data_IF_679912791513
#
_entry.id   IF_679912791513
#
_cell.length_a   1.000
_cell.length_b   1.000
_cell.length_c   1.000
_cell.angle_alpha   90.00
_cell.angle_beta   90.00
_cell.angle_gamma   90.00
#
_symmetry.space_group_name_H-M   'P 1'
#
loop_
_entity.id
_entity.type
_entity.pdbx_description
1 polymer ?
#
# COMPACT_ATOMS: atom_id res chain seq x y z
N UNK A 1 -48.53 -16.43 -12.57
CA UNK A 1 -47.50 -15.33 -11.52
C UNK A 1 -46.63 -16.70 -10.78
N UNK A 2 -44.97 -16.30 -11.16
CA UNK A 2 -43.95 -16.44 -10.52
C UNK A 2 -42.73 -15.56 -11.11
N UNK A 3 -42.23 -14.80 -9.97
CA UNK A 3 -41.59 -13.36 -10.46
C UNK A 3 -39.79 -14.32 -10.32
N UNK A 4 -39.23 -14.60 -11.26
CA UNK A 4 -37.87 -14.96 -11.36
C UNK A 4 -37.04 -14.37 -10.20
N UNK A 5 -36.56 -14.52 -8.74
CA UNK A 5 -36.08 -13.48 -7.85
C UNK A 5 -34.47 -13.34 -8.58
N UNK A 6 -34.05 -11.80 -8.26
CA UNK A 6 -32.70 -11.54 -8.77
C UNK A 6 -31.84 -12.05 -8.00
N UNK A 7 -30.87 -12.17 -8.83
CA UNK A 7 -29.39 -12.67 -8.08
C UNK A 7 -28.73 -12.52 -7.08
N UNK A 8 -29.15 -12.87 -6.23
CA UNK A 8 -27.87 -13.08 -4.78
C UNK A 8 -26.49 -12.74 -5.62
N UNK A 9 -25.87 -11.93 -5.34
CA UNK A 9 -24.35 -11.46 -5.23
C UNK A 9 -23.89 -11.86 -3.89
N UNK A 10 -22.68 -12.60 -3.75
CA UNK A 10 -21.87 -12.86 -2.61
C UNK A 10 -21.46 -11.55 -2.14
N UNK A 11 -22.04 -11.16 -1.12
CA UNK A 11 -21.86 -9.68 -0.61
C UNK A 11 -20.36 -9.21 -0.67
N UNK A 12 -20.20 -7.78 -1.01
CA UNK A 12 -18.58 -6.91 -1.40
C UNK A 12 -17.90 -8.13 -0.19
N UNK A 13 -18.10 -7.47 0.57
CA UNK A 13 -17.04 -8.44 2.26
C UNK A 13 -16.76 -9.56 1.69
N UNK A 14 -17.47 -10.72 1.48
CA UNK A 14 -16.69 -12.24 0.62
C UNK A 14 -15.64 -12.27 -0.49
N UNK A 15 -16.09 -11.35 -1.49
CA UNK A 15 -15.78 -11.54 -2.21
C UNK A 15 -13.61 -11.08 -2.08
N UNK A 16 -14.20 -9.76 -0.94
CA UNK A 16 -12.92 -9.13 -0.92
C UNK A 16 -11.89 -10.34 -0.01
N UNK A 17 -12.86 -10.51 1.16
CA UNK A 17 -11.68 -11.64 1.66
C UNK A 17 -11.00 -12.90 1.18
N UNK A 18 -11.92 -13.42 0.29
CA UNK A 18 -11.13 -14.82 -0.54
C UNK A 18 -9.93 -14.32 -1.39
N UNK A 19 -10.04 -12.63 -2.02
CA UNK A 19 -8.89 -12.08 -2.98
C UNK A 19 -7.76 -12.30 -1.67
N UNK A 20 -7.91 -11.16 -0.57
CA UNK A 20 -7.07 -11.14 0.36
C UNK A 20 -6.60 -12.81 0.92
N UNK A 21 -7.10 -13.67 1.31
CA UNK A 21 -6.94 -14.94 1.41
C UNK A 21 -5.99 -15.72 0.32
N UNK A 22 -6.34 -15.09 -0.64
CA UNK A 22 -5.18 -15.63 -2.05
C UNK A 22 -4.24 -15.09 -2.08
N UNK A 23 -4.23 -13.72 -1.64
CA UNK A 23 -2.61 -13.22 -2.16
C UNK A 23 -1.97 -13.42 -0.57
N UNK A 24 -2.36 -13.80 0.65
CA UNK A 24 -1.58 -14.34 1.46
C UNK A 24 -0.96 -15.40 1.58
N UNK A 25 -1.85 -16.48 0.26
CA UNK A 25 -1.17 -17.72 -0.09
C UNK A 25 0.27 -17.83 -1.04
N UNK A 26 0.44 -16.84 -1.86
CA UNK A 26 1.13 -16.16 -2.86
C UNK A 26 2.45 -15.88 -1.83
N UNK A 27 2.28 -15.14 -0.44
CA UNK A 27 2.90 -14.43 0.29
C UNK A 27 3.14 -13.00 -0.22
N UNK A 28 4.07 -12.24 0.73
CA UNK A 28 3.98 -11.08 0.84
C UNK A 28 5.05 -10.59 -1.13
N UNK A 29 4.61 -9.39 -1.18
CA UNK A 29 5.46 -8.88 -2.72
C UNK A 29 5.96 -7.33 -2.09
N UNK A 30 7.27 -7.61 -2.20
CA UNK A 30 8.28 -6.03 -2.12
C UNK A 30 6.99 -4.75 -3.21
N UNK A 31 6.77 -3.53 -2.10
CA UNK A 31 6.08 -3.00 -2.94
C UNK A 31 6.40 -1.68 -2.62
N UNK A 32 6.61 -0.62 -3.33
CA UNK A 32 7.47 0.64 -3.37
C UNK A 32 5.93 1.58 -3.09
N UNK A 33 5.75 2.29 -2.09
CA UNK A 33 4.65 2.80 -1.65
C UNK A 33 5.23 4.26 -1.70
N UNK A 34 4.63 4.85 -2.70
CA UNK A 34 4.52 6.47 -2.72
C UNK A 34 4.24 7.40 -2.11
N UNK A 35 5.61 8.27 -1.56
CA UNK A 35 4.62 9.24 -1.08
C UNK A 35 3.53 8.98 0.26
N UNK A 36 3.96 8.44 1.14
CA UNK A 36 3.04 7.77 2.31
C UNK A 36 2.92 8.88 3.35
N UNK A 37 2.87 10.38 3.06
CA UNK A 37 2.97 11.46 4.02
C UNK A 37 1.45 11.64 5.06
N UNK A 38 0.93 10.92 4.42
CA UNK A 38 -0.97 10.82 5.37
C UNK A 38 -0.53 9.95 5.89
N UNK A 39 -2.22 10.30 7.01
CA UNK A 39 -2.53 8.67 8.01
C UNK A 39 -2.78 7.39 6.88
N UNK A 40 -3.91 7.83 6.03
CA UNK A 40 -4.74 6.54 5.06
C UNK A 40 -3.59 6.11 4.32
N UNK A 41 -2.65 6.32 3.70
CA UNK A 41 -1.95 6.28 2.68
C UNK A 41 -0.76 5.28 3.51
N UNK A 42 -0.33 5.42 4.92
CA UNK A 42 0.61 4.66 6.29
C UNK A 42 0.02 3.64 6.44
N UNK A 43 -1.31 3.76 7.20
CA UNK A 43 -2.25 2.99 8.02
C UNK A 43 -2.51 1.65 6.87
N UNK A 44 -2.81 1.70 5.81
CA UNK A 44 -3.45 1.10 4.70
C UNK A 44 -1.90 0.36 4.28
N UNK A 45 -0.70 0.71 4.23
CA UNK A 45 0.40 0.32 3.93
C UNK A 45 0.96 -0.94 5.07
N UNK A 46 0.78 -0.32 6.18
CA UNK A 46 1.28 -0.77 7.79
C UNK A 46 0.31 -2.29 7.74
N UNK A 47 -1.10 -1.68 7.62
CA UNK A 47 -1.64 -3.17 8.01
C UNK A 47 -1.81 -4.11 6.84
N UNK A 48 -1.58 -4.22 5.72
CA UNK A 48 -1.11 -4.82 4.56
C UNK A 48 0.01 -5.44 4.84
N UNK A 49 0.96 -4.91 5.53
CA UNK A 49 2.51 -5.42 5.98
C UNK A 49 2.36 -6.27 7.12
N UNK A 50 1.38 -5.87 7.87
CA UNK A 50 0.70 -6.87 8.83
C UNK A 50 0.27 -7.96 8.52
N UNK A 51 -0.79 -7.61 8.04
CA UNK A 51 -1.96 -9.05 7.47
C UNK A 51 -0.59 -9.92 6.27
N UNK A 52 0.75 -10.00 6.17
CA UNK A 52 1.82 -10.67 5.00
C UNK A 52 0.83 -10.39 3.34
N UNK A 53 0.45 -9.34 3.01
CA UNK A 53 0.82 -9.27 1.83
C UNK A 53 1.33 -8.51 1.25
N UNK A 54 2.23 -7.59 1.95
CA UNK A 54 3.33 -6.60 1.08
C UNK A 54 4.60 -6.40 2.16
N UNK A 55 5.82 -6.38 1.31
CA UNK A 55 7.16 -6.05 2.06
C UNK A 55 6.84 -4.68 1.73
N UNK A 56 7.05 -3.15 2.47
CA UNK A 56 6.77 -1.76 1.75
C UNK A 56 8.38 -1.27 2.16
N UNK A 57 8.69 -0.63 1.04
CA UNK A 57 9.17 0.22 1.30
C UNK A 57 8.91 1.98 0.80
N UNK A 58 9.00 2.83 1.69
CA UNK A 58 8.69 4.13 1.74
C UNK A 58 9.20 4.79 0.98
N UNK A 59 8.47 5.51 -0.06
CA UNK A 59 9.71 6.00 -0.82
C UNK A 59 9.11 7.87 -0.57
N UNK A 60 9.96 8.57 -0.22
CA UNK A 60 9.27 10.11 -0.14
C UNK A 60 10.16 10.95 0.61
N UNK A 61 9.99 12.12 1.60
CA UNK A 61 10.50 13.11 2.38
C UNK A 61 10.37 12.00 3.46
N UNK A 62 11.55 12.18 4.18
CA UNK A 62 11.47 10.96 5.39
C UNK A 62 11.07 11.82 6.81
N UNK A 63 11.41 12.56 6.50
CA UNK A 63 10.81 13.50 8.03
C UNK A 63 9.48 13.64 7.70
N UNK A 64 8.60 13.92 6.33
CA UNK A 64 7.45 13.65 6.60
C UNK A 64 6.32 12.42 6.52
N UNK A 65 7.11 11.56 6.11
CA UNK A 65 7.18 9.70 6.56
C UNK A 65 7.10 9.77 8.20
N UNK A 66 7.77 9.72 8.85
CA UNK A 66 8.00 10.03 10.58
C UNK A 66 7.01 10.80 10.94
N UNK A 67 6.80 11.89 10.41
CA UNK A 67 5.73 12.88 11.36
C UNK A 67 4.40 11.64 10.79
N UNK A 68 4.10 11.80 9.82
CA UNK A 68 3.14 11.16 9.77
C UNK A 68 2.69 9.31 10.04
N UNK A 69 3.91 8.95 10.91
CA UNK A 69 3.68 7.65 11.36
C UNK A 69 3.61 7.85 12.73
N UNK A 70 4.15 8.77 13.42
CA UNK A 70 3.70 9.80 14.33
C UNK A 70 2.59 9.78 15.14
N UNK A 71 1.98 10.63 13.82
CA UNK A 71 0.56 11.41 14.02
C UNK A 71 0.15 10.32 14.00
N UNK A 72 -0.39 8.86 13.66
CA UNK A 72 -1.41 7.98 13.00
C UNK A 72 -1.00 6.72 14.17
N UNK A 73 0.29 7.12 15.42
CA UNK A 73 0.96 6.08 16.31
C UNK A 73 0.66 4.53 15.36
N UNK A 74 1.73 4.84 13.99
CA UNK A 74 2.47 3.73 13.35
C UNK A 74 4.13 3.54 13.84
N UNK A 75 3.86 2.33 14.28
CA UNK A 75 5.43 1.92 13.93
C UNK A 75 6.01 1.22 12.83
N UNK A 76 7.77 2.12 12.67
CA UNK A 76 8.05 1.89 11.06
C UNK A 76 9.64 0.79 11.67
N UNK A 77 9.58 0.07 12.65
CA UNK A 77 10.58 -0.78 12.88
C UNK A 77 10.39 -1.90 11.50
N UNK A 78 11.24 -2.62 11.01
CA UNK A 78 11.66 -3.25 10.04
C UNK A 78 10.83 -2.91 8.33
N UNK A 79 10.31 -1.34 8.41
CA UNK A 79 9.99 -0.63 7.10
C UNK A 79 11.37 -0.14 6.63
N UNK A 80 11.46 -0.42 5.48
CA UNK A 80 12.45 0.48 5.05
C UNK A 80 11.90 1.88 4.36
N UNK A 81 12.73 3.09 4.73
CA UNK A 81 12.74 4.31 4.03
C UNK A 81 13.54 4.67 3.10
N UNK A 82 13.29 5.23 1.84
CA UNK A 82 13.74 5.64 1.14
C UNK A 82 13.87 6.83 0.65
N UNK A 83 14.51 7.66 1.09
CA UNK A 83 14.25 9.28 1.24
C UNK A 83 14.44 10.31 -0.15
N UNK A 84 13.65 10.96 -0.50
CA UNK A 84 13.32 11.88 -1.22
C UNK A 84 13.11 13.69 -1.55
N UNK A 85 13.24 14.46 -2.03
CA UNK A 85 12.89 15.56 -1.64
C UNK A 85 11.54 15.82 -1.67
N UNK A 86 10.68 15.43 -2.69
CA UNK A 86 9.40 15.39 -3.13
C UNK A 86 8.37 14.43 -3.71
N UNK A 87 7.37 15.09 -3.59
CA UNK A 87 6.25 13.80 -3.91
C UNK A 87 6.78 13.10 -5.16
N UNK A 88 6.94 14.23 -6.98
CA UNK A 88 7.78 13.77 -8.25
C UNK A 88 8.83 13.02 -7.99
N UNK A 89 10.14 13.14 -7.14
CA UNK A 89 10.92 12.42 -7.41
C UNK A 89 10.44 11.26 -6.52
N UNK A 90 10.03 11.26 -5.40
CA UNK A 90 8.97 9.80 -4.90
C UNK A 90 8.67 8.95 -5.99
N UNK A 91 7.93 9.35 -6.90
CA UNK A 91 7.24 8.64 -8.07
C UNK A 91 8.45 8.01 -9.47
N UNK A 92 9.19 9.02 -8.98
CA UNK A 92 10.52 8.61 -10.41
C UNK A 92 10.90 7.53 -9.41
N UNK A 93 11.69 7.46 -8.57
CA UNK A 93 12.38 6.68 -7.68
C UNK A 93 11.59 5.31 -7.49
N UNK A 94 10.22 5.44 -7.16
CA UNK A 94 9.66 3.78 -6.80
C UNK A 94 9.43 2.97 -8.88
N UNK A 95 9.59 3.73 -9.41
CA UNK A 95 9.76 3.66 -10.93
C UNK A 95 11.22 2.68 -11.03
N UNK A 96 12.00 3.75 -10.34
CA UNK A 96 13.53 2.86 -10.93
C UNK A 96 13.87 1.60 -9.60
N UNK A 97 12.88 1.93 -8.70
CA UNK A 97 12.80 0.71 -7.73
C UNK A 97 12.38 -0.73 -8.66
N UNK A 98 11.48 -0.57 -8.59
CA UNK A 98 11.08 -1.70 -10.11
C UNK A 98 11.87 -1.87 -10.78
N UNK A 99 11.88 -1.11 -11.88
CA UNK A 99 13.57 -1.52 -12.62
C UNK A 99 14.03 -2.37 -12.23
N UNK A 100 14.79 -1.82 -10.92
CA UNK A 100 15.77 -2.25 -10.59
C UNK A 100 15.95 -3.80 -9.82
N UNK A 101 14.07 -4.63 -9.66
CA UNK A 101 13.74 -5.59 -9.03
C UNK A 101 13.57 -5.35 -7.69
N UNK A 102 13.76 -4.25 -6.86
CA UNK A 102 14.03 -4.01 -5.96
C UNK A 102 12.56 -3.98 -5.26
N UNK A 103 11.44 -3.94 -5.90
CA UNK A 103 10.15 -3.94 -5.52
C UNK A 103 9.17 -4.53 -6.90
N UNK A 104 8.49 -5.36 -6.49
CA UNK A 104 7.99 -5.90 -7.74
C UNK A 104 6.03 -5.09 -7.88
N UNK A 105 6.13 -4.03 -7.21
CA UNK A 105 4.73 -3.05 -7.62
C UNK A 105 4.75 -2.03 -6.70
N UNK A 106 3.81 -0.70 -7.40
CA UNK A 106 3.56 0.08 -7.09
C UNK A 106 2.28 0.52 -6.09
N UNK A 107 2.26 1.47 -4.95
CA UNK A 107 0.96 2.11 -4.43
C UNK A 107 1.28 3.03 -4.52
N UNK A 108 0.32 3.94 -4.82
CA UNK A 108 0.16 5.52 -4.96
C UNK A 108 -0.52 5.58 -2.83
N UNK A 109 0.66 6.64 -2.80
CA UNK A 109 0.09 7.28 -1.43
C UNK A 109 -0.78 8.59 -1.70
N UNK A 110 -0.39 9.68 -0.68
CA UNK A 110 -0.45 11.19 -0.92
C UNK A 110 -0.50 11.58 -1.82
N UNK A 111 -0.13 11.54 -3.26
CA UNK A 111 -0.01 12.06 -4.30
C UNK A 111 -1.10 12.83 -5.35
N UNK A 112 -1.11 13.93 -5.35
CA UNK A 112 -2.48 14.41 -5.91
C UNK A 112 -1.82 14.67 -7.62
N UNK A 113 -2.53 14.11 -8.62
CA UNK A 113 -2.14 14.10 -9.55
C UNK A 113 -3.03 15.44 -10.14
N UNK A 114 -2.10 16.53 -10.20
CA UNK A 114 -2.75 18.15 -10.73
C UNK A 114 -2.71 17.76 -12.00
#
# INVERSE_FOLDING_TARGET
>A
MQRMTKGEHPSASLRLQALIDRARELGPIAMAVVHPVDEPSLSGAADAAKAGLIKPLFVGPEDKIRRAAKDAQIDLAGIEIISTPHSHAAAERAVELVREGRAQSIMKGALHTD
#
